data_IF_552504215210
#
_entry.id   IF_552504215210
#
_cell.length_a   1.000
_cell.length_b   1.000
_cell.length_c   1.000
_cell.angle_alpha   90.00
_cell.angle_beta   90.00
_cell.angle_gamma   90.00
#
_symmetry.space_group_name_H-M   'P 1'
#
loop_
_entity.id
_entity.type
_entity.pdbx_description
1 polymer ?
#
# COMPACT_ATOMS: atom_id res chain seq x y z
N UNK A 1 -32.50 50.49 -64.39
CA UNK A 1 -32.90 50.88 -62.85
C UNK A 1 -32.54 49.79 -62.14
N UNK A 2 -31.34 49.20 -61.53
CA UNK A 2 -31.41 47.84 -60.43
C UNK A 2 -31.36 48.22 -58.95
N UNK A 3 -31.37 47.69 -57.99
CA UNK A 3 -31.67 47.91 -56.62
C UNK A 3 -31.09 46.82 -56.69
N UNK A 4 -30.27 47.00 -55.92
CA UNK A 4 -29.31 45.97 -55.26
C UNK A 4 -29.50 45.79 -53.54
N UNK A 5 -30.41 44.55 -53.39
CA UNK A 5 -30.24 44.37 -51.89
C UNK A 5 -29.78 43.69 -51.21
N UNK A 6 -28.65 44.49 -50.24
CA UNK A 6 -27.71 44.03 -49.30
C UNK A 6 -28.32 42.91 -48.20
N UNK A 7 -28.11 41.35 -48.40
CA UNK A 7 -28.87 40.51 -46.87
C UNK A 7 -27.71 41.02 -46.41
N UNK A 8 -27.30 41.24 -44.84
CA UNK A 8 -26.82 41.16 -44.33
C UNK A 8 -26.86 39.67 -42.77
N UNK A 9 -26.11 39.05 -43.44
CA UNK A 9 -25.89 37.75 -41.96
C UNK A 9 -25.80 38.16 -41.14
N UNK A 10 -26.48 37.93 -39.82
CA UNK A 10 -25.80 38.24 -38.28
C UNK A 10 -25.32 36.53 -38.06
N UNK A 11 -24.19 36.36 -38.08
CA UNK A 11 -23.65 35.37 -37.36
C UNK A 11 -23.96 35.13 -35.69
N UNK A 12 -24.74 34.49 -35.19
CA UNK A 12 -24.64 33.82 -33.87
C UNK A 12 -23.36 33.57 -33.27
N UNK A 13 -22.94 33.95 -31.99
CA UNK A 13 -21.86 33.21 -31.62
C UNK A 13 -22.17 32.12 -30.86
N UNK A 14 -21.08 31.18 -31.32
CA UNK A 14 -21.70 29.62 -30.48
C UNK A 14 -20.86 29.28 -29.31
N UNK A 15 -21.75 28.96 -28.45
CA UNK A 15 -21.33 28.68 -27.39
C UNK A 15 -20.70 27.26 -27.02
N UNK A 16 -19.21 27.44 -26.73
CA UNK A 16 -18.47 26.48 -26.70
C UNK A 16 -18.99 25.24 -25.56
N UNK A 17 -20.05 24.75 -25.72
CA UNK A 17 -19.96 23.58 -24.19
C UNK A 17 -18.49 23.29 -24.07
N UNK A 18 -18.12 23.53 -22.86
CA UNK A 18 -16.69 23.16 -22.26
C UNK A 18 -16.81 21.67 -21.98
N UNK A 19 -16.38 20.52 -21.99
CA UNK A 19 -16.56 19.10 -21.83
C UNK A 19 -16.42 18.86 -20.78
N UNK A 20 -16.84 18.44 -19.84
CA UNK A 20 -16.82 18.25 -18.29
C UNK A 20 -15.15 17.73 -18.39
N UNK A 21 -14.36 17.71 -17.14
CA UNK A 21 -13.51 17.14 -17.12
C UNK A 21 -13.58 15.60 -16.51
N UNK A 22 -12.90 14.83 -17.44
CA UNK A 22 -13.08 13.16 -17.44
C UNK A 22 -12.75 13.02 -15.27
N UNK A 23 -13.52 12.17 -15.13
CA UNK A 23 -13.79 11.50 -13.86
C UNK A 23 -12.39 11.27 -13.26
N UNK A 24 -11.82 11.69 -12.53
CA UNK A 24 -10.89 11.23 -11.47
C UNK A 24 -10.68 9.65 -11.70
N UNK A 25 -9.56 9.01 -11.53
CA UNK A 25 -9.87 7.38 -11.46
C UNK A 25 -9.61 6.57 -10.51
N UNK A 26 -10.84 5.65 -9.98
CA UNK A 26 -10.93 5.61 -8.93
C UNK A 26 -10.13 4.97 -8.01
N UNK A 27 -10.17 5.60 -6.75
CA UNK A 27 -8.87 5.65 -5.82
C UNK A 27 -9.01 4.18 -5.26
N UNK A 28 -7.74 4.04 -5.10
CA UNK A 28 -7.22 2.12 -4.55
C UNK A 28 -8.41 2.15 -3.31
N UNK A 29 -9.30 1.07 -2.72
CA UNK A 29 -10.08 0.62 -1.14
C UNK A 29 -9.28 1.52 -0.50
N UNK A 30 -9.25 1.78 0.84
CA UNK A 30 -8.31 2.17 1.93
C UNK A 30 -7.48 0.57 2.64
N UNK A 31 -6.30 0.59 2.91
CA UNK A 31 -5.90 -0.33 3.60
C UNK A 31 -6.77 -0.97 4.69
N UNK A 32 -6.53 -2.43 4.86
CA UNK A 32 -7.60 -2.81 6.12
C UNK A 32 -7.14 -2.19 7.02
N UNK A 33 -7.59 -2.20 7.85
CA UNK A 33 -7.30 -1.50 9.78
C UNK A 33 -6.57 -3.06 10.23
N UNK A 34 -5.77 -2.81 9.92
CA UNK A 34 -5.06 -4.32 10.72
C UNK A 34 -4.68 -4.20 12.56
N UNK A 35 -5.05 -3.01 13.05
CA UNK A 35 -5.85 -2.57 14.88
C UNK A 35 -7.24 -3.41 14.64
N UNK A 36 -8.18 -3.50 13.98
CA UNK A 36 -9.33 -3.82 13.95
C UNK A 36 -9.28 -5.38 14.14
N UNK A 37 -7.88 -6.23 13.67
CA UNK A 37 -8.04 -7.71 13.97
C UNK A 37 -7.55 -8.08 14.85
N UNK A 38 -7.88 -9.62 15.05
CA UNK A 38 -8.15 -10.49 16.89
C UNK A 38 -6.63 -10.41 16.67
N UNK A 39 -5.85 -10.11 17.89
CA UNK A 39 -4.49 -10.02 17.97
C UNK A 39 -4.13 -12.36 18.37
N UNK A 40 -3.06 -12.46 17.58
CA UNK A 40 -2.72 -13.87 18.17
C UNK A 40 -1.58 -13.89 19.06
N UNK A 41 -1.46 -14.59 19.82
CA UNK A 41 -0.21 -14.98 20.83
C UNK A 41 1.12 -15.25 20.12
N UNK A 42 1.85 -14.40 20.54
CA UNK A 42 2.98 -13.76 19.79
C UNK A 42 4.30 -15.27 19.88
N UNK A 43 4.01 -15.53 20.99
CA UNK A 43 4.91 -16.78 21.40
C UNK A 43 4.59 -18.14 20.17
N UNK A 44 3.72 -18.34 19.59
CA UNK A 44 3.24 -19.45 18.74
C UNK A 44 3.58 -19.36 17.19
N UNK A 45 4.13 -17.99 16.90
CA UNK A 45 5.16 -18.04 15.80
C UNK A 45 6.15 -17.87 15.81
N UNK A 46 7.08 -17.47 17.30
CA UNK A 46 8.47 -17.43 17.25
C UNK A 46 9.43 -18.72 16.68
N UNK A 47 10.43 -18.58 15.98
CA UNK A 47 11.23 -18.79 14.85
C UNK A 47 12.70 -18.45 15.63
N UNK A 48 13.79 -19.46 14.71
CA UNK A 48 14.76 -18.90 14.88
C UNK A 48 15.42 -18.76 16.70
N UNK A 49 15.26 -19.42 17.31
CA UNK A 49 14.91 -19.42 18.98
C UNK A 49 14.96 -18.30 19.72
N UNK A 50 13.47 -17.66 18.95
CA UNK A 50 12.47 -16.75 19.07
C UNK A 50 13.15 -15.09 18.85
N UNK A 51 14.17 -15.59 17.71
CA UNK A 51 14.76 -13.69 17.59
C UNK A 51 13.52 -13.21 16.16
N UNK A 52 12.91 -14.44 15.63
CA UNK A 52 11.80 -13.94 14.36
C UNK A 52 10.83 -14.41 14.92
N UNK A 53 9.64 -13.89 14.64
CA UNK A 53 8.36 -13.94 14.44
C UNK A 53 7.62 -14.42 13.19
N UNK A 54 7.43 -15.42 12.48
CA UNK A 54 7.48 -15.83 11.43
C UNK A 54 5.83 -16.24 11.19
N UNK A 55 5.48 -16.14 9.93
CA UNK A 55 3.73 -16.76 9.60
C UNK A 55 3.95 -16.60 7.68
N UNK A 56 3.05 -17.23 7.55
CA UNK A 56 2.87 -17.70 6.05
C UNK A 56 1.75 -16.66 5.65
N UNK A 57 1.03 -16.27 4.74
CA UNK A 57 0.13 -15.89 4.20
C UNK A 57 -0.51 -16.70 3.50
N UNK A 58 -1.72 -16.78 2.75
CA UNK A 58 -2.12 -17.27 1.78
C UNK A 58 -2.00 -17.65 0.61
N UNK A 59 -1.09 -16.76 0.28
CA UNK A 59 -0.54 -17.07 -0.99
C UNK A 59 0.91 -17.98 -1.00
N UNK A 60 1.10 -17.95 0.36
CA UNK A 60 2.48 -19.22 0.60
C UNK A 60 3.96 -18.48 0.81
N UNK A 61 3.64 -16.62 1.00
CA UNK A 61 4.71 -15.93 1.15
C UNK A 61 5.07 -16.06 2.69
N UNK A 62 6.24 -15.92 3.00
CA UNK A 62 6.88 -16.15 4.34
C UNK A 62 6.75 -14.74 4.73
N UNK A 63 6.59 -14.28 5.84
CA UNK A 63 6.35 -12.72 6.80
C UNK A 63 7.08 -13.41 8.14
N UNK A 64 8.21 -12.40 8.41
CA UNK A 64 8.73 -12.33 9.89
C UNK A 64 8.91 -10.54 10.18
N UNK A 65 9.21 -10.68 11.32
CA UNK A 65 9.11 -9.46 12.36
C UNK A 65 10.49 -10.25 12.98
N UNK A 66 11.54 -9.29 12.78
CA UNK A 66 12.80 -9.91 13.54
C UNK A 66 13.14 -9.03 14.40
N UNK A 67 13.74 -9.54 15.76
CA UNK A 67 14.45 -8.23 16.81
C UNK A 67 15.50 -8.02 16.21
N UNK A 68 15.42 -6.90 16.31
CA UNK A 68 16.37 -5.38 16.03
C UNK A 68 16.71 -5.20 14.41
N UNK A 69 16.04 -6.32 13.41
CA UNK A 69 16.53 -5.93 12.14
C UNK A 69 15.19 -5.62 11.52
N UNK A 70 14.15 -5.22 12.07
CA UNK A 70 12.78 -5.32 11.14
C UNK A 70 11.89 -6.26 10.23
N UNK A 71 11.21 -5.95 9.62
CA UNK A 71 10.02 -6.93 9.25
C UNK A 71 9.82 -7.35 7.50
N UNK A 72 9.32 -7.90 6.98
CA UNK A 72 9.29 -8.15 5.87
C UNK A 72 8.54 -9.62 5.54
N UNK A 73 8.41 -9.19 4.33
CA UNK A 73 8.06 -10.44 3.54
C UNK A 73 8.57 -11.00 2.19
N UNK A 74 8.89 -12.28 2.14
CA UNK A 74 9.82 -12.92 0.96
C UNK A 74 9.17 -14.23 0.42
N UNK A 75 8.88 -14.32 -0.99
CA UNK A 75 8.67 -15.50 -1.60
C UNK A 75 7.86 -15.26 -2.77
N UNK A 76 6.81 -15.75 -3.24
CA UNK A 76 6.01 -15.49 -4.57
C UNK A 76 4.69 -14.48 -4.49
N UNK A 77 5.44 -13.16 -4.53
CA UNK A 77 4.39 -12.18 -3.69
C UNK A 77 3.62 -11.68 -4.70
N UNK A 78 2.14 -11.79 -4.26
CA UNK A 78 0.83 -11.55 -5.53
C UNK A 78 1.13 -10.32 -6.11
N UNK A 79 1.07 -10.14 -7.61
CA UNK A 79 0.55 -8.94 -8.20
C UNK A 79 1.81 -8.14 -7.75
N UNK A 80 3.17 -8.01 -7.42
CA UNK A 80 3.99 -7.54 -7.26
C UNK A 80 4.72 -6.31 -8.63
N UNK A 81 4.99 -5.44 -8.14
CA UNK A 81 5.62 -4.54 -9.03
C UNK A 81 6.89 -5.16 -9.44
N UNK A 82 7.03 -5.07 -10.56
CA UNK A 82 8.04 -5.36 -11.39
C UNK A 82 8.53 -6.63 -11.08
N UNK A 83 7.96 -7.38 -10.63
CA UNK A 83 8.06 -8.79 -10.30
C UNK A 83 8.83 -9.19 -9.21
N UNK A 84 9.18 -8.38 -7.89
CA UNK A 84 9.60 -8.21 -6.56
C UNK A 84 9.09 -9.24 -5.80
N UNK A 85 9.72 -9.90 -5.34
CA UNK A 85 9.86 -11.32 -4.54
C UNK A 85 10.16 -11.18 -3.09
N UNK A 86 11.09 -10.12 -2.87
CA UNK A 86 10.75 -9.30 -1.31
C UNK A 86 10.16 -7.73 -0.42
N UNK A 87 9.37 -7.98 0.08
CA UNK A 87 8.97 -6.35 0.22
C UNK A 87 9.72 -6.41 2.07
N UNK A 88 10.24 -5.25 2.24
CA UNK A 88 11.18 -5.11 3.73
C UNK A 88 10.95 -3.71 4.05
N UNK A 89 11.18 -3.81 5.43
CA UNK A 89 11.31 -2.25 6.31
C UNK A 89 12.10 -2.12 7.47
N UNK A 90 13.12 -1.72 7.79
CA UNK A 90 13.63 -1.63 9.17
C UNK A 90 12.66 -1.06 10.15
N UNK A 91 12.76 -1.09 11.17
CA UNK A 91 11.54 -0.73 11.83
C UNK A 91 11.84 1.04 12.64
N UNK A 92 10.78 1.68 11.78
CA UNK A 92 10.50 3.27 11.44
C UNK A 92 11.10 3.51 10.33
N UNK A 93 11.51 2.78 9.67
CA UNK A 93 11.87 2.58 7.95
C UNK A 93 10.53 2.46 7.41
N UNK A 94 11.07 3.00 5.63
CA UNK A 94 10.02 3.18 4.88
C UNK A 94 9.67 1.69 3.76
N UNK A 95 9.22 1.26 3.98
CA UNK A 95 8.96 -0.07 3.21
C UNK A 95 9.52 -0.72 1.56
N UNK A 96 9.99 -1.36 1.50
CA UNK A 96 10.12 -1.73 -0.17
C UNK A 96 10.27 -2.64 -0.77
N UNK A 97 10.04 -2.69 -2.15
CA UNK A 97 9.96 -3.76 -2.79
C UNK A 97 11.36 -3.96 -3.28
N UNK A 98 11.71 -5.33 -3.43
CA UNK A 98 12.97 -5.49 -4.53
C UNK A 98 12.92 -6.86 -4.85
N UNK A 99 13.59 -7.07 -5.65
CA UNK A 99 14.52 -8.61 -5.62
C UNK A 99 15.32 -9.28 -5.40
N UNK A 100 14.86 -10.19 -4.87
CA UNK A 100 16.20 -11.10 -3.98
C UNK A 100 16.61 -12.61 -4.44
N UNK A 101 17.78 -13.40 -4.56
CA UNK A 101 18.41 -14.69 -5.19
C UNK A 101 17.09 -15.06 -5.09
N UNK A 102 16.59 -15.61 -3.90
CA UNK A 102 15.96 -16.58 -3.02
C UNK A 102 14.94 -15.96 -1.90
N UNK A 103 14.29 -16.91 -1.55
CA UNK A 103 13.42 -16.53 -0.07
C UNK A 103 14.44 -16.12 1.34
N UNK A 104 14.27 -14.68 1.45
CA UNK A 104 15.33 -13.81 2.46
C UNK A 104 14.98 -14.72 3.70
N UNK A 105 13.56 -15.54 4.11
CA UNK A 105 12.89 -15.72 5.41
C UNK A 105 12.70 -17.11 5.35
N UNK A 106 13.59 -18.05 4.22
CA UNK A 106 13.06 -19.10 4.17
C UNK A 106 13.50 -19.87 5.45
N UNK A 107 14.87 -19.34 6.13
CA UNK A 107 15.33 -20.03 7.87
C UNK A 107 14.42 -19.75 8.70
N UNK A 108 13.52 -19.52 8.58
CA UNK A 108 12.12 -19.34 9.70
C UNK A 108 11.85 -20.75 9.33
N UNK A 109 12.01 -21.90 8.28
CA UNK A 109 11.27 -23.07 8.26
C UNK A 109 9.94 -22.91 7.87
N UNK A 110 9.57 -23.92 8.27
CA UNK A 110 8.03 -23.97 8.22
C UNK A 110 7.01 -23.08 9.23
N UNK A 111 7.03 -21.81 8.94
CA UNK A 111 6.10 -20.38 9.62
C UNK A 111 4.52 -21.16 9.42
N UNK A 112 4.41 -21.49 10.79
CA UNK A 112 2.47 -21.02 10.53
C UNK A 112 1.64 -20.26 10.18
N UNK A 113 0.60 -20.26 9.32
CA UNK A 113 -0.44 -19.78 8.65
C UNK A 113 -0.60 -18.75 9.74
N UNK A 114 -1.07 -17.58 9.14
CA UNK A 114 -1.99 -16.32 10.34
C UNK A 114 -2.96 -16.55 9.80
N UNK A 115 -3.75 -16.86 10.95
CA UNK A 115 -5.56 -17.61 10.57
C UNK A 115 -6.06 -15.67 10.21
N UNK A 116 -6.98 -16.00 9.11
CA UNK A 116 -7.98 -15.18 8.43
C UNK A 116 -8.89 -14.50 9.49
N UNK A 117 -8.51 -12.86 9.52
CA UNK A 117 -9.45 -12.11 10.66
C UNK A 117 -8.22 -11.68 11.93
N UNK A 118 -7.14 -12.08 11.42
CA UNK A 118 -6.10 -12.28 12.85
C UNK A 118 -5.04 -11.18 12.83
N UNK A 119 -4.35 -10.69 13.30
CA UNK A 119 -2.89 -10.27 13.32
C UNK A 119 -1.90 -10.36 14.37
N UNK A 120 -0.92 -10.20 14.05
CA UNK A 120 0.47 -10.68 15.06
C UNK A 120 1.41 -8.95 15.03
N UNK A 121 1.65 -8.92 16.14
CA UNK A 121 2.63 -7.14 16.60
C UNK A 121 3.76 -7.87 17.46
N UNK A 122 4.64 -7.09 17.11
CA UNK A 122 5.71 -7.05 17.46
C UNK A 122 6.22 -5.73 17.23
N UNK A 123 6.62 -4.81 18.81
CA UNK A 123 7.17 -3.20 18.88
C UNK A 123 6.36 -2.42 18.15
N UNK A 124 6.89 -1.95 17.43
CA UNK A 124 6.17 -1.22 16.53
C UNK A 124 4.88 -1.29 15.47
N UNK A 125 5.28 -3.08 15.14
CA UNK A 125 4.92 -3.50 13.83
C UNK A 125 3.91 -4.24 13.74
N UNK A 126 2.62 -3.80 13.22
CA UNK A 126 1.55 -5.23 13.08
C UNK A 126 1.24 -5.70 12.13
N UNK A 127 1.35 -6.88 11.51
CA UNK A 127 1.01 -7.61 10.48
C UNK A 127 -0.47 -8.24 10.88
N UNK A 128 -1.53 -8.16 9.60
CA UNK A 128 -2.82 -8.90 9.35
C UNK A 128 -3.05 -9.26 8.16
N UNK A 129 -3.68 -10.53 8.58
CA UNK A 129 -4.30 -11.31 7.39
C UNK A 129 -5.98 -11.62 7.79
N UNK A 130 -6.40 -10.57 6.28
CA UNK A 130 -8.15 -10.44 6.45
C UNK A 130 -8.98 -11.79 5.87
N UNK A 131 -8.19 -12.50 5.13
CA UNK A 131 -7.79 -14.27 4.46
C UNK A 131 -7.82 -13.97 2.87
N UNK A 132 -7.78 -12.50 2.34
CA UNK A 132 -7.16 -12.37 1.25
C UNK A 132 -5.99 -11.20 1.05
N UNK A 133 -5.94 -10.50 1.74
CA UNK A 133 -5.03 -9.65 1.85
C UNK A 133 -4.12 -9.65 2.54
N UNK A 134 -2.73 -9.73 3.32
CA UNK A 134 -1.92 -9.13 4.02
C UNK A 134 -1.14 -7.90 4.32
N UNK A 135 -1.48 -7.44 5.31
CA UNK A 135 -1.15 -6.02 5.63
C UNK A 135 0.26 -5.91 6.38
N UNK A 136 1.08 -5.11 6.59
CA UNK A 136 1.97 -5.43 7.18
C UNK A 136 2.31 -3.38 7.85
N UNK A 137 2.10 -2.93 9.07
CA UNK A 137 2.36 -1.71 9.12
C UNK A 137 3.19 -1.36 10.35
N UNK A 138 3.99 -0.77 9.99
CA UNK A 138 4.44 0.15 11.69
C UNK A 138 4.18 1.50 11.88
N UNK A 139 3.42 0.83 13.21
CA UNK A 139 2.81 2.03 13.98
C UNK A 139 3.38 3.56 14.08
N UNK A 140 4.89 3.19 14.42
CA UNK A 140 5.92 4.40 14.49
C UNK A 140 5.93 4.92 13.06
N UNK A 141 6.24 4.74 12.01
CA UNK A 141 6.45 5.46 10.63
C UNK A 141 5.12 5.88 9.93
N UNK A 142 4.01 5.05 10.47
CA UNK A 142 3.08 5.00 9.32
C UNK A 142 3.45 4.47 8.00
N UNK A 143 4.32 3.83 8.32
CA UNK A 143 4.87 3.07 6.53
C UNK A 143 4.69 2.03 6.77
N UNK A 144 4.09 0.50 5.27
CA UNK A 144 4.06 0.00 5.71
C UNK A 144 3.62 -1.00 4.33
N UNK A 145 3.22 -1.88 4.36
CA UNK A 145 2.36 -2.64 2.91
C UNK A 145 1.95 -3.41 2.79
N UNK A 146 1.24 -3.48 1.33
CA UNK A 146 0.39 -4.16 1.26
C UNK A 146 0.37 -5.73 -0.03
N UNK A 147 -0.17 -6.72 0.59
CA UNK A 147 -0.14 -8.16 -0.42
C UNK A 147 -1.38 -8.47 -0.77
N UNK A 148 -1.43 -8.24 -1.74
CA UNK A 148 -3.19 -8.82 -2.67
C UNK A 148 -2.97 -9.32 -3.61
N UNK A 149 -3.39 -10.20 -4.42
CA UNK A 149 -3.75 -10.29 -5.91
C UNK A 149 -4.06 -9.52 -6.46
N UNK A 150 -5.10 -8.67 -6.22
CA UNK A 150 -5.70 -7.57 -6.86
C UNK A 150 -4.37 -6.47 -7.13
N UNK A 151 -3.25 -6.13 -6.24
CA UNK A 151 -2.23 -5.36 -6.15
C UNK A 151 -1.18 -5.57 -5.07
N UNK A 152 0.04 -5.66 -5.18
CA UNK A 152 0.70 -5.43 -3.54
C UNK A 152 1.04 -4.33 -4.11
N UNK A 153 1.46 -3.34 -2.92
CA UNK A 153 1.83 -2.02 -3.09
C UNK A 153 2.52 -1.49 -1.66
N UNK A 154 2.88 -0.30 -1.61
CA UNK A 154 3.78 0.26 -0.78
C UNK A 154 3.01 1.35 0.22
N UNK A 155 2.33 1.12 1.63
CA UNK A 155 1.80 2.39 2.08
C UNK A 155 2.94 3.00 2.87
N UNK A 156 2.60 4.33 2.24
CA UNK A 156 3.72 5.89 2.39
C UNK A 156 2.41 6.64 2.93
N UNK A 157 1.99 6.58 4.13
CA UNK A 157 1.36 8.15 5.19
C UNK A 157 2.56 9.04 4.36
N UNK A 158 2.49 10.00 3.79
CA UNK A 158 3.03 11.35 3.95
C UNK A 158 2.55 11.61 5.08
N UNK A 159 2.53 12.89 5.90
CA UNK A 159 2.32 13.25 7.08
C UNK A 159 1.41 14.20 6.45
N UNK A 160 0.31 14.91 6.91
CA UNK A 160 -1.11 15.55 6.17
C UNK A 160 -0.35 17.09 6.17
N UNK A 161 0.80 17.44 7.26
CA UNK A 161 1.52 18.25 7.00
C UNK A 161 2.74 18.66 5.83
N UNK A 162 3.17 17.29 5.58
CA UNK A 162 3.96 17.64 4.27
C UNK A 162 2.90 17.40 2.87
N UNK A 163 1.87 17.44 2.84
CA UNK A 163 0.79 17.51 2.17
C UNK A 163 0.40 19.03 1.87
N UNK A 164 1.07 19.50 0.89
CA UNK A 164 0.78 21.40 0.34
C UNK A 164 0.70 21.31 -0.67
N UNK A 165 -0.87 21.33 -1.23
CA UNK A 165 -0.91 21.54 -2.36
C UNK A 165 -0.58 22.65 -2.97
N UNK A 166 0.40 22.82 -4.35
CA UNK A 166 1.23 23.49 -4.79
C UNK A 166 0.39 25.12 -4.90
N UNK A 167 0.42 26.50 -3.94
CA UNK A 167 -0.52 27.34 -4.36
C UNK A 167 -0.90 27.78 -3.27
N UNK A 168 -1.25 27.61 -1.99
CA UNK A 168 -1.67 28.05 -0.56
C UNK A 168 -0.27 28.38 -0.01
N UNK A 169 0.14 29.25 -0.03
CA UNK A 169 0.62 30.41 1.25
C UNK A 169 -0.13 31.19 1.76
N UNK A 170 -0.28 30.36 3.24
CA UNK A 170 -0.92 31.02 4.34
C UNK A 170 -0.42 32.32 4.57
N UNK A 171 0.91 33.12 4.04
CA UNK A 171 1.36 34.24 4.02
C UNK A 171 0.87 34.80 3.09
N UNK A 172 0.54 34.47 1.94
CA UNK A 172 0.14 35.50 0.65
C UNK A 172 -1.12 36.42 1.03
N UNK A 173 -0.77 37.59 1.73
CA UNK A 173 -1.85 38.82 1.76
C UNK A 173 -1.29 39.83 0.63
#
# INVERSE_FOLDING_TARGET
>A
MGVLGAAAVVGAPGFASAEPPPDPPPQPPPPPNVNALAPVKLSDYAVMNGNWFAFTTPDGVICALQKGNGYGCSGPIPAAPEGANLVSSAYGGVAGFSIAPGNVFAAAGAAKPLPPGSRISYQTVSCGNDGTTTTCVDNRSQSGFVLSPAGSFILNETPPLLYRPEGTSPFAN
#
